data_IF_275297451539
#
_entry.id   IF_275297451539
#
_cell.length_a   1.000
_cell.length_b   1.000
_cell.length_c   1.000
_cell.angle_alpha   90.00
_cell.angle_beta   90.00
_cell.angle_gamma   90.00
#
_symmetry.space_group_name_H-M   'P 1'
#
loop_
_entity.id
_entity.type
_entity.pdbx_description
1 polymer ?
#
# COMPACT_ATOMS: atom_id res chain seq x y z
N UNK A 1 -14.07 9.43 14.73
CA UNK A 1 -14.62 9.57 13.52
C UNK A 1 -13.47 9.05 12.53
N UNK A 2 -12.37 9.09 12.81
CA UNK A 2 -10.92 8.75 11.32
C UNK A 2 -10.48 7.43 10.97
N UNK A 3 -11.49 6.34 11.85
CA UNK A 3 -10.69 5.42 12.07
C UNK A 3 -11.36 4.46 10.60
N UNK A 4 -10.20 3.63 9.71
CA UNK A 4 -10.63 3.10 8.59
C UNK A 4 -10.97 1.57 8.77
N UNK A 5 -11.97 1.31 8.26
CA UNK A 5 -12.96 0.55 7.69
C UNK A 5 -12.73 -0.41 6.39
N UNK A 6 -12.65 -1.53 6.49
CA UNK A 6 -11.82 -2.59 5.39
C UNK A 6 -13.78 -2.56 4.98
N UNK A 7 -13.19 -2.49 3.58
CA UNK A 7 -14.60 -2.22 2.29
C UNK A 7 -14.87 -4.10 1.71
N UNK A 8 -15.27 -5.00 1.57
CA UNK A 8 -15.27 -6.17 0.61
C UNK A 8 -16.58 -6.25 -0.32
N UNK A 9 -15.94 -7.34 -1.36
CA UNK A 9 -16.79 -7.27 -2.60
C UNK A 9 -17.75 -7.99 -1.43
N UNK A 10 -19.24 -8.30 -2.56
CA UNK A 10 -19.88 -9.15 -2.03
C UNK A 10 -19.28 -10.71 -2.20
N UNK A 11 -18.39 -10.95 -2.60
CA UNK A 11 -17.68 -12.70 -3.05
C UNK A 11 -16.50 -12.38 -1.79
N UNK A 12 -16.92 -11.42 -0.83
CA UNK A 12 -15.49 -11.23 1.11
C UNK A 12 -13.99 -10.80 -0.54
N UNK A 13 -13.87 -10.37 -1.03
CA UNK A 13 -12.98 -9.93 -1.94
C UNK A 13 -12.67 -8.27 -1.43
N UNK A 14 -11.21 -8.09 -1.12
CA UNK A 14 -10.73 -6.58 -0.48
C UNK A 14 -10.83 -5.86 -1.23
N UNK A 15 -11.51 -4.61 -1.34
CA UNK A 15 -11.92 -3.41 -2.32
C UNK A 15 -11.01 -2.32 -2.39
N UNK A 16 -11.39 -1.69 -1.13
CA UNK A 16 -10.64 -0.66 -0.52
C UNK A 16 -10.84 -0.98 0.80
N UNK A 17 -10.64 0.78 1.60
CA UNK A 17 -11.04 1.35 2.82
C UNK A 17 -11.50 2.65 3.04
N UNK A 18 -12.48 2.89 3.56
CA UNK A 18 -13.57 3.89 3.87
C UNK A 18 -13.39 4.48 5.38
N UNK A 19 -13.49 5.74 5.31
CA UNK A 19 -13.23 6.13 7.28
C UNK A 19 -15.20 5.61 7.33
N UNK A 20 -15.11 5.71 8.45
CA UNK A 20 -16.00 5.36 9.91
C UNK A 20 -17.41 5.88 9.04
N UNK A 21 -17.78 6.98 8.83
CA UNK A 21 -18.66 7.41 8.16
C UNK A 21 -19.10 7.11 7.42
N UNK A 22 -18.50 6.85 6.00
CA UNK A 22 -18.54 6.39 4.66
C UNK A 22 -19.46 5.02 5.36
N UNK A 23 -18.71 4.08 6.05
CA UNK A 23 -18.96 2.62 5.95
C UNK A 23 -20.82 3.00 7.19
N UNK A 24 -20.55 3.48 8.07
CA UNK A 24 -22.02 3.61 8.30
C UNK A 24 -23.08 4.33 7.32
N UNK A 25 -22.62 5.08 6.41
CA UNK A 25 -24.14 5.30 5.58
C UNK A 25 -24.19 4.16 4.33
N UNK A 26 -23.27 3.56 4.17
CA UNK A 26 -23.60 2.06 3.54
C UNK A 26 -24.55 1.29 3.89
N UNK A 27 -23.75 1.08 5.45
CA UNK A 27 -24.69 -0.23 6.02
C UNK A 27 -26.18 1.02 6.53
N UNK A 28 -26.82 1.84 6.59
CA UNK A 28 -27.62 2.54 6.64
C UNK A 28 -28.58 2.52 5.11
N UNK A 29 -27.80 2.45 4.78
CA UNK A 29 -28.95 2.31 3.18
C UNK A 29 -28.78 1.77 2.69
N UNK A 30 -28.86 0.20 3.42
CA UNK A 30 -28.79 -1.58 2.51
C UNK A 30 -27.64 -1.47 1.73
N UNK A 31 -27.28 -1.02 1.32
CA UNK A 31 -25.81 -1.25 1.18
C UNK A 31 -24.44 -2.10 0.75
N UNK A 32 -24.64 -2.24 2.24
CA UNK A 32 -23.77 -2.92 2.95
C UNK A 32 -23.54 -3.17 3.92
N UNK A 33 -23.41 -4.45 4.69
CA UNK A 33 -23.88 -5.34 6.16
C UNK A 33 -22.33 -4.86 6.63
N UNK A 34 -22.67 -5.14 8.06
CA UNK A 34 -21.22 -4.99 8.84
C UNK A 34 -20.86 -6.37 8.89
N UNK A 35 -19.87 -6.82 8.68
CA UNK A 35 -19.43 -8.61 8.81
C UNK A 35 -18.40 -8.20 10.35
N UNK A 36 -17.61 -7.41 10.29
CA UNK A 36 -16.78 -7.01 11.94
C UNK A 36 -16.90 -5.80 12.46
N UNK A 37 -17.05 -5.71 13.88
CA UNK A 37 -16.96 -4.48 14.18
C UNK A 37 -15.27 -4.49 14.95
N UNK A 38 -14.96 -3.14 15.04
CA UNK A 38 -13.59 -2.30 15.79
C UNK A 38 -13.89 -2.30 16.77
N UNK A 39 -13.03 -1.37 17.53
CA UNK A 39 -13.31 -1.05 19.03
C UNK A 39 -14.00 0.17 19.31
N UNK A 40 -14.90 -0.43 20.45
CA UNK A 40 -15.46 0.94 21.04
C UNK A 40 -17.11 1.14 20.10
N UNK A 41 -17.55 2.12 20.47
CA UNK A 41 -19.01 2.29 20.11
C UNK A 41 -19.69 4.01 19.61
N UNK A 42 -20.31 4.18 18.39
CA UNK A 42 -20.63 5.31 17.93
C UNK A 42 -22.36 5.81 19.04
N UNK A 43 -22.08 6.76 19.75
CA UNK A 43 -22.69 7.27 20.52
C UNK A 43 -23.83 8.15 19.52
N UNK A 44 -25.01 8.35 19.69
CA UNK A 44 -25.75 9.17 19.30
C UNK A 44 -26.87 9.64 20.30
N UNK A 45 -27.71 10.57 20.27
CA UNK A 45 -28.76 11.13 21.27
C UNK A 45 -29.19 10.07 21.85
N UNK A 46 -30.26 8.87 20.90
CA UNK A 46 -30.44 7.64 20.71
C UNK A 46 -30.38 6.18 21.02
N UNK A 47 -29.14 6.26 20.10
CA UNK A 47 -28.97 4.95 20.05
C UNK A 47 -27.25 4.66 20.16
N UNK A 48 -26.70 3.50 20.69
CA UNK A 48 -25.27 3.27 20.39
C UNK A 48 -25.04 2.33 19.61
N UNK A 49 -24.41 2.70 18.55
CA UNK A 49 -23.78 1.83 17.63
C UNK A 49 -22.32 0.73 17.65
N UNK A 50 -22.42 0.00 17.29
CA UNK A 50 -20.81 -0.84 17.45
C UNK A 50 -20.16 -0.10 16.00
N UNK A 51 -18.74 -0.02 16.32
CA UNK A 51 -17.96 0.75 15.11
C UNK A 51 -17.95 -0.21 14.69
N UNK A 52 -17.96 -0.07 13.16
CA UNK A 52 -17.85 -1.39 12.29
C UNK A 52 -15.85 -1.25 11.74
N UNK A 53 -15.19 -1.98 11.83
CA UNK A 53 -13.98 -2.33 11.12
C UNK A 53 -13.97 -3.08 9.83
N UNK A 54 -15.20 -3.72 9.63
CA UNK A 54 -15.13 -5.07 8.14
C UNK A 54 -16.48 -4.58 8.06
N UNK A 55 -16.60 -4.18 6.42
CA UNK A 55 -17.64 -4.01 5.72
C UNK A 55 -17.74 -5.17 5.35
N UNK A 56 -19.42 -5.80 4.14
CA UNK A 56 -19.53 -6.52 3.14
C UNK A 56 -20.11 -5.41 2.21
N UNK A 57 -20.09 -5.26 0.91
CA UNK A 57 -21.14 -5.04 -0.15
C UNK A 57 -22.23 -6.01 -0.12
N UNK A 58 -23.13 -5.03 -0.36
CA UNK A 58 -24.26 -6.45 -0.83
C UNK A 58 -24.30 -6.78 -2.29
N UNK A 59 -23.77 -6.00 -3.16
CA UNK A 59 -23.91 -6.45 -4.44
C UNK A 59 -22.34 -6.54 -4.93
N UNK A 60 -21.97 -7.39 -6.16
CA UNK A 60 -20.93 -7.61 -6.25
C UNK A 60 -20.43 -6.06 -7.38
N UNK A 61 -19.22 -5.22 -6.74
CA UNK A 61 -18.72 -4.12 -7.85
C UNK A 61 -17.40 -4.55 -8.18
N UNK A 62 -17.34 -4.82 -9.80
CA UNK A 62 -16.62 -4.80 -10.92
C UNK A 62 -15.31 -4.24 -10.93
N UNK A 63 -14.26 -4.40 -10.82
CA UNK A 63 -13.32 -3.26 -10.65
C UNK A 63 -11.92 -3.78 -11.52
N UNK A 64 -11.10 -2.60 -12.37
CA UNK A 64 -10.27 -3.38 -12.72
C UNK A 64 -9.03 -3.70 -12.14
N UNK A 65 -8.47 -4.38 -12.47
CA UNK A 65 -7.40 -5.20 -11.17
C UNK A 65 -6.37 -3.34 -10.97
N UNK A 66 -5.90 -3.47 -9.63
CA UNK A 66 -5.93 -2.85 -8.64
C UNK A 66 -4.08 -2.44 -9.46
N UNK A 67 -3.55 -1.44 -9.52
CA UNK A 67 -2.14 -1.22 -9.77
C UNK A 67 -1.71 -0.45 -8.82
N UNK A 68 -0.34 -0.56 -8.41
CA UNK A 68 0.61 0.31 -7.16
C UNK A 68 0.78 1.40 -8.18
N UNK A 69 0.59 2.52 -7.68
CA UNK A 69 1.40 3.46 -8.35
C UNK A 69 2.51 3.94 -8.03
N UNK A 70 3.13 4.29 -9.09
CA UNK A 70 4.79 4.80 -9.19
C UNK A 70 4.58 5.88 -8.25
N UNK A 71 5.30 5.89 -6.85
CA UNK A 71 5.59 6.91 -5.90
C UNK A 71 7.28 6.99 -5.52
N UNK A 72 7.15 7.99 -4.85
CA UNK A 72 8.27 7.32 -3.99
C UNK A 72 8.28 7.09 -2.68
N UNK A 73 6.90 7.13 -2.44
CA UNK A 73 6.59 5.99 -1.34
C UNK A 73 6.73 4.81 -1.41
N UNK A 74 6.16 4.56 -2.32
CA UNK A 74 5.63 2.89 -3.15
C UNK A 74 7.15 2.69 -3.36
N UNK A 75 8.15 3.40 -3.42
CA UNK A 75 9.44 2.52 -3.96
C UNK A 75 10.33 2.01 -3.09
N UNK A 76 10.56 3.70 -1.85
CA UNK A 76 10.79 3.18 -0.71
C UNK A 76 10.43 1.42 0.18
N UNK A 77 8.91 1.67 0.28
CA UNK A 77 8.16 0.16 1.25
C UNK A 77 8.28 -0.90 0.07
N UNK A 78 8.62 -1.01 -1.39
CA UNK A 78 9.39 -1.84 -1.91
C UNK A 78 10.77 -2.12 -1.17
N UNK A 79 11.16 -1.43 -1.10
CA UNK A 79 12.39 -1.84 -0.85
C UNK A 79 12.87 -1.54 0.33
N UNK A 80 11.73 -1.92 1.30
CA UNK A 80 11.86 -1.80 2.82
C UNK A 80 12.71 -0.48 3.15
N UNK A 81 12.66 0.52 2.86
CA UNK A 81 13.26 1.64 3.48
C UNK A 81 14.66 1.56 3.43
N UNK A 82 15.41 0.65 2.61
CA UNK A 82 16.80 0.46 2.13
C UNK A 82 17.46 0.58 0.76
N UNK A 83 18.99 0.63 0.79
CA UNK A 83 19.50 1.19 0.10
C UNK A 83 19.49 -0.33 -0.99
N UNK A 84 19.52 0.10 -2.16
CA UNK A 84 19.61 -1.36 -2.96
C UNK A 84 21.03 -1.82 -3.37
N UNK A 85 21.87 -0.97 -3.73
CA UNK A 85 22.90 -1.09 -3.32
C UNK A 85 23.85 -1.40 -2.42
N UNK A 86 23.63 -1.07 -1.48
CA UNK A 86 25.04 -1.34 -0.18
C UNK A 86 23.96 -1.70 0.77
N UNK A 87 22.82 -2.05 1.17
CA UNK A 87 21.88 -2.32 1.63
C UNK A 87 21.67 -2.10 3.62
N UNK A 88 22.08 -0.55 2.97
CA UNK A 88 21.30 0.35 4.35
C UNK A 88 20.91 0.88 4.33
N UNK A 89 20.53 0.73 5.76
CA UNK A 89 19.11 1.60 6.37
C UNK A 89 19.22 3.10 6.67
N UNK A 90 19.31 4.23 5.78
CA UNK A 90 19.23 5.41 6.16
C UNK A 90 18.56 6.02 6.65
N UNK A 91 18.62 7.46 7.62
CA UNK A 91 17.78 8.30 7.75
C UNK A 91 16.98 9.11 6.58
N UNK A 92 18.26 9.75 5.75
CA UNK A 92 18.11 10.13 4.26
C UNK A 92 17.76 9.11 3.15
N UNK A 93 16.87 8.43 2.58
CA UNK A 93 16.86 7.83 1.13
C UNK A 93 16.34 9.00 0.16
N UNK A 94 17.45 8.72 -1.16
CA UNK A 94 16.80 9.16 -2.58
C UNK A 94 15.96 7.86 -3.15
N UNK A 95 16.00 8.31 -4.74
CA UNK A 95 15.20 7.23 -5.59
C UNK A 95 16.81 7.62 -6.50
N UNK A 96 17.09 6.55 -7.27
CA UNK A 96 18.00 6.64 -8.73
C UNK A 96 17.38 5.73 -9.56
N UNK A 97 17.79 6.53 -10.72
CA UNK A 97 17.78 5.41 -12.22
C UNK A 97 18.73 4.71 -12.12
N UNK A 98 18.33 3.43 -12.05
CA UNK A 98 19.53 2.40 -12.50
C UNK A 98 19.80 2.44 -13.77
N UNK A 99 19.08 3.07 -15.10
CA UNK A 99 19.88 3.54 -16.40
C UNK A 99 19.57 5.21 -16.06
N UNK A 100 20.45 6.04 -16.08
CA UNK A 100 20.38 7.46 -16.35
C UNK A 100 19.25 7.79 -16.80
N UNK A 101 18.70 8.75 -16.61
CA UNK A 101 17.54 9.39 -17.38
C UNK A 101 18.24 10.15 -18.83
N UNK A 102 19.92 10.91 -18.52
CA UNK A 102 20.16 11.48 -20.01
C UNK A 102 20.49 10.44 -20.79
N UNK A 103 20.91 9.00 -20.24
CA UNK A 103 21.17 7.69 -21.06
C UNK A 103 19.81 6.94 -21.39
N UNK A 104 18.70 7.67 -21.83
CA UNK A 104 17.13 7.20 -21.80
C UNK A 104 16.40 6.06 -20.79
N UNK A 105 16.81 6.25 -19.52
CA UNK A 105 16.29 5.79 -18.88
C UNK A 105 14.73 6.32 -18.24
N UNK A 106 14.21 5.61 -18.27
CA UNK A 106 12.38 6.01 -18.19
C UNK A 106 12.04 6.01 -16.94
N UNK A 107 11.29 6.81 -16.37
CA UNK A 107 10.48 6.69 -15.27
C UNK A 107 9.25 5.30 -14.83
N UNK A 108 10.20 4.40 -14.52
CA UNK A 108 9.55 3.48 -14.43
C UNK A 108 9.80 2.20 -13.00
N UNK A 109 8.95 1.58 -12.76
CA UNK A 109 9.24 0.60 -11.60
C UNK A 109 10.48 -0.45 -11.91
N UNK A 110 11.20 -0.30 -12.73
CA UNK A 110 11.98 -1.17 -13.57
C UNK A 110 13.07 -1.19 -13.41
N UNK A 111 12.98 0.74 -13.12
CA UNK A 111 14.32 1.39 -13.47
C UNK A 111 14.53 2.46 -12.89
N UNK A 112 13.88 2.21 -11.10
CA UNK A 112 13.79 3.01 -10.06
C UNK A 112 14.16 2.69 -8.88
N UNK A 113 15.36 2.82 -8.48
CA UNK A 113 15.28 2.40 -6.73
C UNK A 113 15.67 3.01 -5.58
N UNK A 114 15.65 2.46 -4.27
CA UNK A 114 16.02 3.50 -3.13
C UNK A 114 17.78 3.11 -3.16
N UNK A 115 18.22 4.38 -2.88
CA UNK A 115 19.23 4.83 -2.93
C UNK A 115 19.81 5.64 -1.43
N UNK A 116 20.61 5.44 -0.58
CA UNK A 116 21.40 6.38 -0.08
C UNK A 116 22.57 7.53 -0.31
N UNK A 117 22.35 8.71 -0.10
CA UNK A 117 22.93 9.55 -0.86
C UNK A 117 24.12 9.92 -1.07
N UNK A 118 24.88 8.58 -0.81
CA UNK A 118 26.43 8.22 -0.62
C UNK A 118 26.12 7.25 -1.70
N UNK A 119 25.67 6.12 -1.80
CA UNK A 119 25.87 5.76 -3.29
C UNK A 119 25.04 6.00 -3.97
N UNK A 120 23.91 6.76 -4.19
CA UNK A 120 23.51 7.52 -5.37
C UNK A 120 24.69 8.74 -5.94
N UNK A 121 24.97 9.72 -5.35
CA UNK A 121 26.27 10.56 -5.39
C UNK A 121 27.50 9.11 -6.28
N UNK A 122 27.81 8.36 -5.30
CA UNK A 122 29.24 7.36 -5.89
C UNK A 122 28.32 7.07 -7.95
N UNK A 123 27.28 6.91 -8.00
CA UNK A 123 27.29 6.28 -9.24
C UNK A 123 26.77 7.28 -10.25
N UNK A 124 26.27 8.64 -9.39
CA UNK A 124 25.99 9.68 -10.25
C UNK A 124 25.15 9.67 -11.13
N UNK A 125 25.91 10.44 -12.92
CA UNK A 125 25.40 9.47 -14.35
C UNK A 125 25.82 8.45 -14.74
N UNK A 126 26.45 7.17 -14.59
CA UNK A 126 26.91 6.66 -14.61
C UNK A 126 26.09 5.19 -14.91
N UNK A 127 26.62 4.11 -15.83
CA UNK A 127 25.67 2.93 -15.76
C UNK A 127 26.40 2.11 -14.30
N UNK A 128 26.01 0.93 -14.06
CA UNK A 128 25.91 0.37 -12.55
C UNK A 128 27.50 -0.25 -13.20
N UNK A 129 27.80 -1.22 -13.98
CA UNK A 129 29.06 -1.19 -14.50
C UNK A 129 30.01 -0.66 -14.37
N UNK A 130 29.70 0.69 -14.71
CA UNK A 130 30.43 1.66 -15.32
C UNK A 130 31.44 2.23 -13.36
N UNK A 131 30.33 2.46 -12.70
CA UNK A 131 30.43 2.91 -11.41
C UNK A 131 30.78 1.61 -10.28
N UNK A 132 30.89 0.12 -10.95
CA UNK A 132 30.97 -0.59 -10.47
C UNK A 132 30.07 -0.99 -9.24
N UNK A 133 28.96 -1.22 -8.90
CA UNK A 133 27.97 -1.02 -8.80
C UNK A 133 26.67 -2.36 -9.19
N UNK A 134 25.97 -3.11 -8.39
CA UNK A 134 24.93 -3.90 -8.34
C UNK A 134 24.16 -3.94 -7.52
N UNK A 135 22.49 -4.19 -8.22
CA UNK A 135 21.78 -4.10 -7.13
C UNK A 135 21.28 -5.56 -6.52
N UNK A 136 20.64 -5.11 -5.36
CA UNK A 136 20.86 -6.82 -4.00
C UNK A 136 19.56 -7.30 -4.24
N UNK A 137 18.72 -6.30 -5.65
CA UNK A 137 17.35 -7.49 -5.58
C UNK A 137 16.99 -6.30 -7.07
N UNK A 138 16.21 -7.37 -7.71
CA UNK A 138 15.62 -6.55 -8.80
C UNK A 138 14.89 -5.62 -8.96
N UNK A 139 14.99 -4.74 -9.70
CA UNK A 139 13.53 -3.55 -9.33
C UNK A 139 12.33 -3.86 -10.05
N UNK A 140 11.31 -4.75 -9.84
CA UNK A 140 10.10 -4.64 -10.31
C UNK A 140 8.59 -4.42 -9.69
N UNK A 141 7.56 -4.05 -10.70
CA UNK A 141 6.36 -3.45 -10.24
C UNK A 141 6.03 -4.50 -8.43
N UNK A 142 5.58 -3.92 -7.86
CA UNK A 142 5.14 -4.83 -6.41
C UNK A 142 3.76 -5.33 -7.47
N UNK A 143 3.39 -6.49 -7.13
CA UNK A 143 1.77 -6.96 -6.73
C UNK A 143 1.11 -6.08 -6.21
N UNK A 144 0.39 -6.18 -6.75
CA UNK A 144 -1.10 -4.95 -6.11
C UNK A 144 -1.96 -5.92 -5.33
N UNK A 145 -1.37 -7.14 -4.61
CA UNK A 145 -2.25 -7.92 -3.55
C UNK A 145 -2.42 -7.13 -1.98
N UNK A 146 -3.84 -7.74 -2.17
CA UNK A 146 -4.61 -7.08 -0.54
C UNK A 146 -3.70 -7.00 0.48
N UNK A 147 -2.66 -7.58 0.54
CA UNK A 147 -1.94 -7.84 1.60
C UNK A 147 -0.79 -6.44 1.32
N UNK A 148 -0.42 -7.00 0.28
CA UNK A 148 0.35 -5.35 -0.44
C UNK A 148 -0.64 -4.04 0.01
N UNK A 149 -1.55 -3.95 -0.45
CA UNK A 149 -2.09 -2.64 -0.58
C UNK A 149 -2.85 -2.11 1.11
N UNK A 150 -3.60 -2.99 1.89
CA UNK A 150 -4.17 -2.69 2.66
C UNK A 150 -3.19 -3.47 4.22
N UNK A 151 -2.33 -4.61 4.01
CA UNK A 151 -1.59 -4.79 5.25
C UNK A 151 -0.94 -3.79 5.93
N UNK A 152 -0.65 -2.78 5.95
CA UNK A 152 -0.70 -1.56 7.00
C UNK A 152 -1.24 -0.85 7.56
N UNK A 153 -2.64 -1.22 7.60
CA UNK A 153 -3.60 -1.14 8.41
C UNK A 153 -4.46 -2.31 9.43
N UNK A 154 -3.56 -3.59 8.79
CA UNK A 154 -4.21 -4.50 9.68
C UNK A 154 -2.85 -5.02 10.90
N UNK A 155 -2.02 -4.42 10.66
CA UNK A 155 -1.20 -4.17 12.02
C UNK A 155 -1.94 -3.49 13.12
N UNK A 156 -2.99 -2.73 12.88
CA UNK A 156 -3.87 -1.78 13.78
C UNK A 156 -4.95 -2.30 13.78
N UNK A 157 -5.77 -3.35 13.06
CA UNK A 157 -6.55 -3.78 13.59
C UNK A 157 -6.56 -5.15 12.70
N UNK A 158 -6.31 -6.14 13.81
CA UNK A 158 -6.16 -7.73 13.40
C UNK A 158 -6.99 -8.39 12.93
N UNK A 159 -8.32 -8.04 13.23
CA UNK A 159 -9.42 -8.77 12.60
C UNK A 159 -9.68 -8.30 10.95
N UNK A 160 -8.47 -7.80 10.38
CA UNK A 160 -8.43 -7.49 8.91
C UNK A 160 -7.98 -8.65 8.84
N UNK A 161 -6.75 -9.49 8.92
CA UNK A 161 -6.22 -9.92 8.76
C UNK A 161 -6.58 -11.40 7.57
N UNK A 162 -7.49 -11.81 8.19
CA UNK A 162 -8.33 -13.21 7.68
C UNK A 162 -9.06 -12.94 6.58
N UNK A 163 -9.35 -11.30 6.31
CA UNK A 163 -9.93 -11.20 4.83
C UNK A 163 -8.72 -10.40 3.44
N UNK A 164 -7.60 -10.29 4.17
CA UNK A 164 -6.48 -9.58 3.14
C UNK A 164 -5.74 -10.67 2.76
N UNK A 165 -5.36 -11.25 3.94
CA UNK A 165 -4.77 -12.72 3.51
C UNK A 165 -5.32 -14.03 2.54
N UNK A 166 -4.08 -14.65 1.48
CA UNK A 166 -4.67 -15.20 -0.10
C UNK A 166 -5.21 -14.08 -0.97
N UNK A 167 -5.47 -12.63 -1.07
CA UNK A 167 -6.13 -11.88 -1.98
C UNK A 167 -4.90 -11.19 -3.19
#
# INVERSE_FOLDING_TARGET
MNQPVLVLNANYEPLNICDTRRAIGLILTGKAEMVANGRGYIRTARISYPRPSVIRLEHIVHRPRPRVKLTKREIFRRDNYTCQYCGHQAAHLTIDHIIPRHRGGQHRWDNLVTACAACNRRKGGHLMGEANMHLRRQAVEPAATASYLFGRHASDNEEWRKYIEGW
#
